data_IF_563962953878
#
_entry.id   IF_563962953878
#
_cell.length_a   1.000
_cell.length_b   1.000
_cell.length_c   1.000
_cell.angle_alpha   90.00
_cell.angle_beta   90.00
_cell.angle_gamma   90.00
#
_symmetry.space_group_name_H-M   'P 1'
#
loop_
_entity.id
_entity.type
_entity.pdbx_description
1 polymer ?
#
# COMPACT_ATOMS: atom_id res chain seq x y z
N UNK A 1 12.54 -5.08 6.58
CA UNK A 1 13.64 -6.21 6.38
C UNK A 1 13.55 -5.53 4.27
N UNK A 2 15.05 -4.87 4.04
CA UNK A 2 15.33 -4.36 2.59
C UNK A 2 14.67 -5.32 1.87
N UNK A 3 14.29 -5.00 0.64
CA UNK A 3 13.85 -5.78 -0.20
C UNK A 3 14.85 -5.56 -1.71
N UNK A 4 14.85 -4.35 -1.55
CA UNK A 4 16.37 -3.54 -2.94
C UNK A 4 16.85 -2.40 -2.11
N UNK A 5 17.85 -1.79 -2.38
CA UNK A 5 18.64 -0.66 -2.41
C UNK A 5 18.59 0.53 -3.67
N UNK A 6 18.13 1.34 -3.80
CA UNK A 6 17.80 2.36 -4.90
C UNK A 6 18.73 3.64 -4.57
N UNK A 7 19.29 3.95 -5.59
CA UNK A 7 20.36 5.08 -5.66
C UNK A 7 19.45 6.37 -5.42
N UNK A 8 17.97 6.35 -5.93
CA UNK A 8 16.71 7.30 -5.71
C UNK A 8 15.61 6.90 -6.24
N UNK A 9 14.67 8.00 -6.13
CA UNK A 9 12.93 7.32 -6.12
C UNK A 9 12.94 6.66 -7.66
N UNK A 10 12.30 6.20 -8.20
CA UNK A 10 12.30 5.07 -9.48
C UNK A 10 11.47 6.53 -10.33
N UNK A 11 10.82 7.40 -9.92
CA UNK A 11 10.50 8.61 -10.76
C UNK A 11 11.12 9.49 -11.42
N UNK A 12 12.36 9.39 -11.14
CA UNK A 12 13.25 10.37 -11.47
C UNK A 12 14.08 9.48 -12.89
N UNK A 13 14.72 10.44 -14.16
CA UNK A 13 14.73 9.62 -15.51
C UNK A 13 15.51 8.82 -15.17
N UNK A 14 16.63 8.32 -14.31
CA UNK A 14 17.25 7.13 -14.21
C UNK A 14 17.61 7.10 -12.21
N UNK A 15 18.13 5.64 -12.40
CA UNK A 15 18.27 5.03 -11.22
C UNK A 15 18.90 3.93 -11.30
N UNK A 16 19.83 4.18 -10.64
CA UNK A 16 20.13 2.35 -10.19
C UNK A 16 19.73 1.30 -9.00
N UNK A 17 19.31 0.26 -9.30
CA UNK A 17 19.04 -0.22 -7.91
C UNK A 17 20.02 -1.88 -7.78
N UNK A 18 19.88 -2.13 -6.65
CA UNK A 18 20.42 -3.33 -5.70
C UNK A 18 19.53 -4.37 -5.33
N UNK A 19 19.24 -5.40 -6.23
CA UNK A 19 18.27 -6.49 -5.10
C UNK A 19 18.94 -7.16 -4.39
N UNK A 20 18.16 -7.37 -3.24
CA UNK A 20 18.36 -8.19 -2.19
C UNK A 20 18.01 -9.28 -1.86
N UNK A 21 17.39 -10.01 -2.91
CA UNK A 21 16.50 -11.50 -2.97
C UNK A 21 17.52 -12.45 -2.15
N UNK A 22 19.00 -12.45 -2.33
CA UNK A 22 20.01 -13.31 -1.96
C UNK A 22 20.48 -12.82 -0.52
N UNK A 23 20.15 -11.94 0.11
CA UNK A 23 20.05 -10.95 1.43
C UNK A 23 19.03 -11.61 2.24
N UNK A 24 17.99 -11.84 1.83
CA UNK A 24 16.92 -11.64 2.69
C UNK A 24 16.62 -12.63 3.64
N UNK A 25 17.17 -14.13 2.84
CA UNK A 25 17.03 -15.25 3.20
C UNK A 25 18.27 -15.34 4.89
N UNK A 26 18.80 -14.41 4.56
CA UNK A 26 20.27 -14.39 5.22
C UNK A 26 19.78 -13.58 6.81
N UNK A 27 19.60 -13.05 6.40
CA UNK A 27 18.60 -11.49 7.88
C UNK A 27 17.79 -12.37 8.11
N UNK A 28 16.53 -13.42 7.35
CA UNK A 28 15.79 -13.60 8.01
C UNK A 28 16.23 -14.97 9.41
N UNK A 29 16.77 -15.47 8.48
CA UNK A 29 17.87 -17.06 9.65
C UNK A 29 18.51 -16.41 10.77
N UNK A 30 18.89 -14.98 10.61
CA UNK A 30 19.10 -14.48 12.32
C UNK A 30 17.70 -13.81 13.33
N UNK A 31 17.17 -13.27 12.40
CA UNK A 31 15.88 -12.98 13.37
C UNK A 31 15.52 -14.28 13.86
N UNK A 32 15.29 -15.31 13.21
CA UNK A 32 15.23 -16.70 13.34
C UNK A 32 16.05 -16.92 14.65
N UNK A 33 17.23 -17.17 14.69
CA UNK A 33 18.06 -17.45 15.61
C UNK A 33 17.93 -16.56 17.16
N UNK A 34 17.17 -15.11 16.59
CA UNK A 34 17.12 -14.23 17.91
C UNK A 34 15.80 -14.29 18.60
N UNK A 35 14.57 -15.35 17.63
CA UNK A 35 13.33 -16.01 17.41
C UNK A 35 12.39 -13.84 18.05
N UNK A 36 12.86 -13.17 17.27
CA UNK A 36 12.25 -12.22 16.79
C UNK A 36 10.86 -13.18 16.20
N UNK A 37 9.85 -11.85 16.94
CA UNK A 37 8.34 -11.51 16.40
C UNK A 37 7.87 -10.49 16.31
N UNK A 38 6.41 -10.60 15.55
CA UNK A 38 5.91 -9.34 15.05
C UNK A 38 4.72 -9.17 14.46
N UNK A 39 4.07 -8.20 15.61
CA UNK A 39 2.71 -8.09 15.58
C UNK A 39 2.21 -7.39 14.53
N UNK A 40 2.85 -7.22 13.08
CA UNK A 40 2.73 -7.24 11.93
C UNK A 40 3.49 -7.17 11.01
N UNK A 41 3.63 -7.77 9.53
CA UNK A 41 4.02 -7.50 8.57
C UNK A 41 3.38 -7.00 7.80
N UNK A 42 4.35 -5.74 6.94
CA UNK A 42 3.41 -4.90 5.71
C UNK A 42 4.32 -4.83 4.78
N UNK A 43 4.15 -5.28 3.51
CA UNK A 43 4.90 -5.63 2.60
C UNK A 43 4.51 -4.39 1.39
N UNK A 44 5.57 -3.51 1.18
CA UNK A 44 5.18 -2.39 0.15
C UNK A 44 6.17 -3.20 -1.59
N UNK A 45 7.49 -2.00 -1.83
CA UNK A 45 7.93 -2.83 -2.93
C UNK A 45 8.88 -4.09 -3.31
N UNK A 46 8.26 -5.43 -3.85
CA UNK A 46 8.86 -6.45 -3.80
C UNK A 46 9.58 -6.28 -5.58
N UNK A 47 11.02 -6.62 -5.57
CA UNK A 47 11.57 -6.30 -6.57
C UNK A 47 11.68 -7.59 -7.77
N UNK A 48 10.48 -8.66 -7.77
CA UNK A 48 10.18 -9.33 -8.64
C UNK A 48 9.33 -11.05 -8.01
N UNK A 49 8.99 -11.75 -8.57
CA UNK A 49 7.64 -12.91 -8.37
C UNK A 49 8.86 -14.03 -7.15
N UNK A 50 9.74 -13.81 -7.23
CA UNK A 50 11.25 -14.37 -6.54
C UNK A 50 11.11 -14.27 -4.78
N UNK A 51 10.70 -12.96 -4.61
CA UNK A 51 10.32 -11.90 -3.36
C UNK A 51 9.00 -12.30 -3.02
N UNK A 52 8.38 -11.89 -4.40
CA UNK A 52 6.80 -12.64 -3.40
C UNK A 52 6.67 -13.85 -2.74
N UNK A 53 7.39 -14.61 -3.56
CA UNK A 53 7.24 -16.20 -2.97
C UNK A 53 8.41 -16.28 -2.02
N UNK A 54 9.12 -15.96 -1.96
CA UNK A 54 10.28 -15.96 -0.44
C UNK A 54 9.24 -15.39 0.49
N UNK A 55 8.66 -14.03 0.36
CA UNK A 55 7.65 -13.31 1.52
C UNK A 55 6.34 -14.06 1.76
N UNK A 56 5.96 -15.03 1.17
CA UNK A 56 5.02 -15.77 1.57
C UNK A 56 5.74 -16.66 2.20
N UNK A 57 7.49 -17.19 2.34
CA UNK A 57 7.33 -18.43 3.02
C UNK A 57 7.99 -17.91 4.27
N UNK A 58 8.38 -16.67 4.51
CA UNK A 58 8.86 -15.80 5.53
C UNK A 58 7.10 -15.67 6.14
N UNK A 59 6.14 -14.80 5.88
CA UNK A 59 5.01 -15.23 6.59
C UNK A 59 4.51 -16.40 7.33
N UNK A 60 4.61 -17.51 6.80
CA UNK A 60 4.15 -18.58 7.18
C UNK A 60 5.30 -19.18 8.56
N UNK A 61 6.11 -18.36 8.37
CA UNK A 61 7.40 -18.61 9.51
C UNK A 61 7.31 -17.84 10.53
N UNK A 62 7.24 -16.82 10.49
CA UNK A 62 7.53 -15.49 11.32
C UNK A 62 5.82 -14.98 12.34
N UNK A 63 4.71 -15.39 11.28
CA UNK A 63 3.45 -15.04 11.60
C UNK A 63 2.97 -15.95 12.34
N UNK A 64 2.54 -15.31 13.84
CA UNK A 64 1.67 -16.26 14.90
C UNK A 64 0.06 -15.89 14.77
N UNK A 65 -0.76 -16.73 15.08
CA UNK A 65 -2.23 -16.36 15.16
C UNK A 65 -2.90 -14.60 15.74
N UNK A 66 -1.77 -13.71 16.44
CA UNK A 66 -1.67 -12.26 16.64
C UNK A 66 -0.88 -11.18 15.23
N UNK A 67 -0.33 -12.13 14.52
CA UNK A 67 -0.03 -11.28 13.73
C UNK A 67 -0.25 -10.43 12.88
N UNK A 68 -0.56 -9.49 12.55
CA UNK A 68 -1.94 -8.67 10.87
C UNK A 68 -0.73 -8.55 9.70
N UNK A 69 -1.28 -9.22 8.95
CA UNK A 69 -0.72 -8.75 7.65
C UNK A 69 -1.41 -7.63 6.77
N UNK A 70 0.03 -7.11 6.41
CA UNK A 70 -0.71 -6.17 5.44
C UNK A 70 0.00 -5.91 3.98
N UNK A 71 -0.47 -6.20 2.97
CA UNK A 71 -0.01 -6.04 1.46
C UNK A 71 -0.37 -4.80 0.88
N UNK A 72 0.32 -3.59 0.56
CA UNK A 72 0.80 -2.91 -0.44
C UNK A 72 0.92 -3.47 -1.70
N UNK A 73 -0.40 -3.79 -2.75
CA UNK A 73 0.02 -4.50 -4.17
C UNK A 73 0.76 -3.80 -4.82
N UNK A 74 1.83 -3.04 -5.10
CA UNK A 74 2.76 -2.39 -5.94
C UNK A 74 3.12 -2.81 -6.91
N UNK A 75 2.09 -2.86 -8.13
CA UNK A 75 2.24 -2.86 -9.10
C UNK A 75 2.21 -2.26 -10.52
N UNK A 76 1.33 -1.08 -10.15
CA UNK A 76 1.24 0.02 -11.77
C UNK A 76 0.65 1.22 -11.00
N UNK A 77 0.38 2.09 -11.93
CA UNK A 77 0.20 3.32 -11.48
C UNK A 77 -0.70 3.46 -13.11
N UNK A 78 -1.89 4.70 -13.15
CA UNK A 78 -1.90 5.47 -14.45
C UNK A 78 -2.32 4.63 -15.03
N UNK A 79 -3.00 3.10 -15.26
CA UNK A 79 -3.44 2.10 -15.74
C UNK A 79 -1.94 1.33 -16.38
N UNK A 80 -0.90 1.61 -16.17
CA UNK A 80 0.30 0.86 -16.56
C UNK A 80 1.01 -0.10 -15.55
N UNK A 81 1.68 -1.31 -15.69
CA UNK A 81 2.91 -1.62 -14.63
C UNK A 81 3.95 -1.02 -14.77
N UNK A 82 4.40 -0.68 -13.26
CA UNK A 82 6.03 -0.31 -13.09
C UNK A 82 6.50 -0.83 -14.10
N UNK A 83 7.89 -0.42 -14.58
CA UNK A 83 9.62 -0.75 -14.85
C UNK A 83 9.68 -2.41 -14.56
N UNK A 84 9.49 -3.51 -15.79
CA UNK A 84 9.83 -4.93 -15.53
C UNK A 84 8.59 -5.24 -14.54
N UNK A 85 7.66 -5.25 -14.35
CA UNK A 85 6.84 -5.96 -13.98
C UNK A 85 5.92 -6.37 -15.07
N UNK A 86 4.55 -7.18 -15.19
CA UNK A 86 3.99 -7.79 -16.04
C UNK A 86 2.16 -8.45 -15.08
N UNK A 87 2.06 -9.39 -15.83
CA UNK A 87 0.38 -10.37 -15.41
C UNK A 87 1.74 -11.24 -14.48
N UNK A 88 2.59 -11.84 -15.02
CA UNK A 88 3.33 -12.94 -13.73
C UNK A 88 3.52 -12.45 -12.77
N UNK A 89 4.16 -11.25 -11.84
CA UNK A 89 3.91 -10.52 -11.25
C UNK A 89 2.07 -10.19 -10.66
N UNK A 90 1.52 -9.74 -11.53
CA UNK A 90 0.46 -9.53 -10.83
C UNK A 90 -0.25 -11.09 -10.33
N UNK A 91 0.23 -12.26 -10.92
CA UNK A 91 -0.05 -13.13 -10.42
C UNK A 91 0.04 -13.71 -8.89
N UNK A 92 1.66 -13.32 -8.73
CA UNK A 92 1.90 -13.54 -7.61
C UNK A 92 1.35 -12.28 -6.61
N UNK A 93 1.27 -11.44 -7.13
CA UNK A 93 1.08 -10.78 -5.79
C UNK A 93 -0.40 -10.84 -5.48
N UNK A 94 -1.59 -11.14 -6.26
CA UNK A 94 -2.50 -11.35 -5.75
C UNK A 94 -2.83 -12.65 -5.30
N UNK A 95 -2.03 -13.91 -5.46
CA UNK A 95 -1.72 -14.96 -4.18
C UNK A 95 -1.45 -14.32 -2.81
N UNK A 96 -0.64 -13.35 -2.73
CA UNK A 96 -0.29 -12.17 -1.51
C UNK A 96 -1.27 -11.84 -1.32
N UNK A 97 -2.12 -10.74 -1.73
CA UNK A 97 -2.72 -10.33 -1.47
C UNK A 97 -4.03 -11.18 -0.80
N UNK A 98 -4.34 -12.71 -1.44
CA UNK A 98 -5.06 -13.89 -0.85
C UNK A 98 -4.64 -14.22 0.72
N UNK A 99 -3.56 -13.93 1.08
CA UNK A 99 -3.26 -14.10 2.38
C UNK A 99 -2.87 -12.97 3.30
N UNK A 100 -3.18 -11.56 3.40
CA UNK A 100 -3.81 -10.37 4.04
C UNK A 100 -4.50 -10.51 4.79
N UNK A 101 -4.56 -9.66 5.94
CA UNK A 101 -5.41 -9.59 6.52
C UNK A 101 -6.17 -7.57 6.26
N UNK A 102 -5.35 -6.96 5.31
CA UNK A 102 -5.36 -5.65 4.94
C UNK A 102 -4.91 -5.51 3.67
N UNK A 103 -5.64 -4.79 2.36
CA UNK A 103 -4.74 -4.53 1.22
C UNK A 103 -5.01 -2.90 1.23
N UNK A 104 -4.50 -2.67 0.20
CA UNK A 104 -4.27 -0.68 0.40
C UNK A 104 -3.97 -0.54 -1.81
N UNK A 105 -4.95 -1.34 -2.34
CA UNK A 105 -4.75 -1.00 -3.94
C UNK A 105 -4.79 0.74 -4.33
N UNK A 106 -4.33 0.87 -4.97
CA UNK A 106 -4.59 2.16 -6.10
C UNK A 106 -5.46 1.36 -6.85
N UNK A 107 -6.20 2.70 -7.68
CA UNK A 107 -7.32 2.06 -9.18
C UNK A 107 -6.83 1.33 -10.09
N UNK A 108 -5.49 1.10 -10.27
CA UNK A 108 -4.96 0.58 -11.41
C UNK A 108 -4.96 -1.24 -10.70
N UNK A 109 -3.96 -1.01 -9.87
CA UNK A 109 -3.89 -2.49 -9.22
C UNK A 109 -5.46 -2.91 -8.75
N UNK A 110 -6.18 -2.18 -8.65
CA UNK A 110 -7.54 -3.16 -8.80
C UNK A 110 -7.71 -3.44 -9.76
N UNK A 111 -7.91 -3.09 -10.89
CA UNK A 111 -8.09 -3.11 -12.19
C UNK A 111 -6.95 -4.54 -12.54
N UNK A 112 -5.94 -4.50 -12.18
CA UNK A 112 -5.00 -5.83 -12.87
C UNK A 112 -5.18 -6.94 -11.90
N UNK A 113 -5.44 -7.14 -10.40
CA UNK A 113 -6.00 -7.85 -9.58
C UNK A 113 -7.25 -8.29 -9.89
N UNK A 114 -8.16 -7.56 -10.47
CA UNK A 114 -9.37 -8.84 -11.07
C UNK A 114 -9.05 -8.88 -12.32
N UNK A 115 -8.58 -8.21 -12.76
CA UNK A 115 -8.14 -9.03 -14.27
C UNK A 115 -9.01 -7.99 -15.50
N UNK A 116 -9.48 -6.98 -15.11
CA UNK A 116 -10.19 -5.94 -15.93
C UNK A 116 -9.24 -5.28 -16.66
N UNK A 117 -9.39 -4.85 -17.98
CA UNK A 117 -9.28 -3.61 -18.26
C UNK A 117 -10.35 -2.65 -18.41
N UNK A 118 -10.25 -1.63 -18.34
CA UNK A 118 -11.27 -0.31 -17.76
C UNK A 118 -10.19 1.45 -17.93
N UNK A 119 -11.02 2.15 -18.32
CA UNK A 119 -10.51 3.45 -18.28
C UNK A 119 -10.93 3.99 -16.65
N UNK A 120 -9.63 4.16 -16.89
CA UNK A 120 -9.51 5.15 -15.29
C UNK A 120 -9.97 6.21 -15.10
N UNK A 121 -10.73 6.96 -15.57
CA UNK A 121 -11.23 8.24 -15.29
C UNK A 121 -12.71 7.75 -15.25
N UNK A 122 -13.23 7.13 -16.21
CA UNK A 122 -14.56 6.67 -15.88
C UNK A 122 -15.13 6.03 -14.89
N UNK A 123 -13.65 5.05 -14.32
CA UNK A 123 -14.22 4.13 -13.34
C UNK A 123 -14.02 4.77 -12.01
N UNK A 124 -13.05 6.21 -11.75
CA UNK A 124 -12.54 6.84 -10.60
C UNK A 124 -14.23 7.76 -10.64
N UNK A 125 -14.78 8.15 -11.18
CA UNK A 125 -16.10 8.40 -11.09
C UNK A 125 -17.51 7.66 -10.56
N UNK A 126 -17.17 6.12 -10.50
CA UNK A 126 -18.05 5.37 -10.23
C UNK A 126 -17.70 4.78 -8.65
N UNK A 127 -18.25 5.34 -7.87
CA UNK A 127 -18.50 4.90 -6.55
C UNK A 127 -18.54 3.34 -6.29
N UNK A 128 -19.81 3.46 -6.89
CA UNK A 128 -21.25 1.94 -6.67
C UNK A 128 -19.56 0.70 -7.36
N UNK A 129 -19.38 1.17 -8.09
CA UNK A 129 -18.91 0.27 -9.09
C UNK A 129 -17.07 -0.10 -8.07
N UNK A 130 -16.90 1.30 -7.53
CA UNK A 130 -15.28 0.74 -6.93
C UNK A 130 -15.87 -0.20 -5.58
N UNK A 131 -16.88 -0.04 -4.46
CA UNK A 131 -17.57 -0.43 -4.18
C UNK A 131 -17.71 -2.11 -3.88
N UNK A 132 -18.23 -2.08 -5.65
CA UNK A 132 -17.73 -3.69 -5.94
C UNK A 132 -16.35 -4.29 -5.87
N UNK A 133 -15.97 -3.44 -6.63
CA UNK A 133 -14.09 -4.37 -7.03
C UNK A 133 -13.78 -4.32 -5.23
N UNK A 134 -14.30 -3.36 -4.44
CA UNK A 134 -13.78 -3.88 -2.84
C UNK A 134 -13.85 -5.22 -2.28
N UNK A 135 -15.37 -5.44 -2.37
CA UNK A 135 -16.20 -7.02 -2.45
C UNK A 135 -15.51 -7.65 -3.16
N UNK A 136 -15.52 -7.37 -4.52
CA UNK A 136 -14.69 -9.01 -5.55
C UNK A 136 -13.20 -8.96 -4.71
N UNK A 137 -12.19 -8.57 -4.29
CA UNK A 137 -11.02 -8.14 -3.62
C UNK A 137 -11.13 -8.87 -2.24
N UNK A 138 -12.20 -8.36 -1.70
CA UNK A 138 -12.42 -9.35 -0.46
C UNK A 138 -12.38 -10.60 -0.96
N UNK A 139 -13.06 -11.33 -1.84
CA UNK A 139 -12.68 -12.72 -1.76
C UNK A 139 -11.84 -12.95 -2.17
N UNK A 140 -10.96 -12.64 -2.60
CA UNK A 140 -9.61 -13.47 -2.37
C UNK A 140 -8.84 -13.53 -1.30
N UNK A 141 -9.32 -13.19 0.14
CA UNK A 141 -8.87 -13.28 1.32
C UNK A 141 -9.01 -12.49 2.25
N UNK A 142 -8.96 -11.09 1.61
CA UNK A 142 -8.16 -9.71 2.25
C UNK A 142 -9.48 -9.86 3.54
N UNK A 143 -9.69 -9.26 4.96
CA UNK A 143 -10.96 -8.97 6.05
C UNK A 143 -10.91 -7.67 5.43
N UNK A 144 -9.94 -6.70 5.21
CA UNK A 144 -10.08 -4.94 4.89
C UNK A 144 -9.47 -5.04 3.33
N UNK A 145 -10.51 -4.39 2.78
CA UNK A 145 -9.48 -3.87 1.41
C UNK A 145 -9.91 -2.04 1.06
N UNK A 146 -8.65 -1.38 1.38
CA UNK A 146 -8.36 -0.04 1.26
C UNK A 146 -8.21 0.48 -0.10
N UNK A 147 -9.24 0.76 -1.09
CA UNK A 147 -9.30 1.41 -2.47
C UNK A 147 -8.18 2.56 -2.03
N UNK A 148 -7.05 3.38 -2.73
CA UNK A 148 -6.55 4.55 -2.26
C UNK A 148 -6.23 5.46 -3.71
N UNK A 149 -6.48 7.09 -3.05
CA UNK A 149 -6.02 7.87 -4.42
C UNK A 149 -6.99 7.74 -5.34
N UNK A 150 -8.21 7.25 -4.99
CA UNK A 150 -9.33 7.94 -6.09
C UNK A 150 -9.54 9.36 -6.23
N UNK A 151 -9.45 10.03 -7.30
CA UNK A 151 -9.83 11.19 -7.55
C UNK A 151 -10.52 11.31 -8.49
N UNK A 152 -11.27 12.12 -7.53
CA UNK A 152 -12.90 13.20 -7.89
C UNK A 152 -13.13 13.81 -8.07
N UNK A 153 -13.02 15.23 -8.78
CA UNK A 153 -13.20 16.49 -9.11
C UNK A 153 -12.04 17.16 -8.23
N UNK A 154 -12.02 18.07 -6.85
CA UNK A 154 -10.96 18.45 -6.14
C UNK A 154 -10.63 17.67 -4.99
N UNK A 155 -11.47 16.47 -5.33
CA UNK A 155 -10.77 15.43 -3.62
C UNK A 155 -10.39 14.40 -4.24
N UNK A 156 -9.80 13.57 -3.10
CA UNK A 156 -9.14 12.55 -3.58
C UNK A 156 -9.71 11.51 -2.18
N UNK A 157 -10.12 10.52 -2.91
CA UNK A 157 -11.33 9.58 -1.97
C UNK A 157 -10.07 8.38 -1.89
N UNK A 158 -10.09 8.27 -0.21
CA UNK A 158 -9.87 6.82 0.02
C UNK A 158 -11.03 6.15 0.60
N UNK A 159 -11.44 4.84 -0.11
CA UNK A 159 -12.61 4.08 0.30
C UNK A 159 -12.08 2.58 0.98
N UNK A 160 -12.81 2.06 1.57
CA UNK A 160 -12.26 0.83 2.47
C UNK A 160 -14.03 0.27 2.77
N UNK A 161 -13.88 -1.00 2.57
CA UNK A 161 -14.85 -2.53 2.73
C UNK A 161 -14.15 -2.96 4.03
N UNK A 162 -14.76 -3.52 4.93
CA UNK A 162 -14.44 -4.21 6.22
C UNK A 162 -15.32 -5.30 5.61
N UNK A 163 -14.69 -6.78 5.35
CA UNK A 163 -15.47 -8.17 5.22
C UNK A 163 -16.20 -8.34 6.59
N UNK A 164 -15.46 -8.37 7.68
CA UNK A 164 -16.10 -8.54 9.32
C UNK A 164 -17.39 -8.13 9.32
N UNK A 165 -17.18 -7.08 8.57
CA UNK A 165 -18.74 -6.10 9.11
C UNK A 165 -19.62 -5.51 7.91
N UNK A 166 -19.42 -6.48 6.98
CA UNK A 166 -20.15 -6.37 5.28
C UNK A 166 -19.95 -4.42 5.91
N UNK A 167 -19.33 -3.74 5.62
CA UNK A 167 -19.57 -2.43 5.89
C UNK A 167 -18.64 -1.85 5.01
N UNK A 168 -19.13 -0.38 4.58
CA UNK A 168 -17.74 0.47 3.59
C UNK A 168 -17.70 1.87 4.32
N UNK A 169 -16.45 2.57 4.62
CA UNK A 169 -16.12 3.46 5.33
C UNK A 169 -15.35 4.12 3.86
N UNK A 170 -15.11 5.66 4.28
CA UNK A 170 -14.78 6.10 3.42
C UNK A 170 -13.95 7.76 4.11
N UNK A 171 -13.10 7.97 3.40
CA UNK A 171 -12.52 9.60 3.80
C UNK A 171 -11.96 10.37 2.73
N UNK A 172 -12.17 11.24 2.72
CA UNK A 172 -11.61 12.23 1.41
C UNK A 172 -10.98 13.69 1.86
N UNK A 173 -10.26 13.58 1.41
CA UNK A 173 -8.94 15.19 1.38
C UNK A 173 -9.46 15.97 0.13
N UNK A 174 -8.96 17.41 0.21
CA UNK A 174 -8.42 18.17 -0.58
C UNK A 174 -7.50 17.59 -1.61
N UNK A 175 -7.35 17.47 -2.98
CA UNK A 175 -6.78 17.50 -4.01
C UNK A 175 -5.72 18.80 -3.96
N UNK A 176 -4.45 18.79 -3.43
CA UNK A 176 -3.69 19.82 -3.55
C UNK A 176 -2.45 19.26 -3.80
N UNK A 177 -1.74 19.74 -4.91
CA UNK A 177 -0.55 19.90 -5.73
C UNK A 177 -0.66 18.74 -7.07
N UNK A 178 0.31 17.64 -6.93
CA UNK A 178 0.35 16.64 -8.06
C UNK A 178 0.83 15.45 -7.11
N UNK A 179 1.05 14.58 -7.57
CA UNK A 179 0.89 13.38 -6.73
C UNK A 179 2.25 13.22 -6.69
N UNK A 180 2.55 12.82 -4.78
CA UNK A 180 4.19 12.85 -4.42
C UNK A 180 4.75 11.61 -4.01
N UNK A 181 5.96 11.38 -4.71
CA UNK A 181 5.95 9.88 -4.69
C UNK A 181 6.22 9.46 -2.97
N UNK A 182 5.91 7.99 -2.68
CA UNK A 182 5.94 7.29 -1.39
C UNK A 182 4.68 7.74 -0.83
N UNK A 183 3.67 8.76 -0.80
CA UNK A 183 2.34 8.82 -0.73
C UNK A 183 1.62 7.81 -0.21
N UNK A 184 1.70 6.80 -0.84
CA UNK A 184 1.00 5.58 -0.45
C UNK A 184 1.66 4.44 0.46
N UNK A 185 2.92 4.51 0.49
CA UNK A 185 3.79 3.50 1.33
C UNK A 185 3.41 4.64 2.77
N UNK A 186 3.59 6.06 3.12
CA UNK A 186 3.40 6.54 4.29
C UNK A 186 1.82 6.43 4.57
N UNK A 187 0.99 6.23 3.47
CA UNK A 187 -0.96 6.36 4.42
C UNK A 187 -0.84 4.92 4.97
N UNK A 188 -0.21 3.66 4.18
CA UNK A 188 -0.40 2.18 4.55
C UNK A 188 0.42 2.13 5.66
N UNK A 189 1.76 2.73 5.84
CA UNK A 189 2.81 2.56 7.14
C UNK A 189 1.85 3.14 8.26
N UNK A 190 0.84 4.15 8.50
CA UNK A 190 0.35 4.80 9.08
C UNK A 190 -1.03 3.82 9.71
N UNK A 191 -1.84 3.33 8.81
CA UNK A 191 -2.49 2.43 8.38
C UNK A 191 -2.48 0.77 9.09
N UNK A 192 -0.77 0.43 9.05
CA UNK A 192 -0.75 -0.24 9.85
C UNK A 192 -0.49 -0.16 11.40
N UNK A 193 0.44 0.84 11.03
CA UNK A 193 0.77 1.50 13.13
C UNK A 193 -0.80 1.26 13.66
N UNK A 194 -1.75 2.31 13.09
CA UNK A 194 -2.80 2.42 14.06
C UNK A 194 -3.42 0.75 13.90
N UNK A 195 -4.06 -0.02 13.29
CA UNK A 195 -4.22 -0.89 13.56
C UNK A 195 -3.99 -2.05 14.54
N UNK A 196 -2.30 -2.38 14.06
CA UNK A 196 -1.26 -2.82 15.44
C UNK A 196 -1.78 -2.41 16.86
N UNK A 197 -2.17 -1.20 16.83
CA UNK A 197 -2.67 -0.84 18.00
C UNK A 197 -4.20 -1.21 18.63
N UNK A 198 -4.71 -1.84 17.66
CA UNK A 198 -6.28 -1.75 18.25
C UNK A 198 -7.02 -0.75 17.43
N UNK A 199 -6.78 -0.51 16.47
CA UNK A 199 -7.74 1.03 15.95
C UNK A 199 -8.30 0.61 15.18
N UNK A 200 -9.35 0.91 14.85
CA UNK A 200 -10.57 0.06 13.40
C UNK A 200 -10.37 0.67 12.23
N UNK A 201 -9.92 -0.45 10.86
CA UNK A 201 -9.89 0.02 9.81
C UNK A 201 -10.06 1.89 9.16
N UNK A 202 -11.02 2.66 9.69
CA UNK A 202 -12.11 3.82 9.35
C UNK A 202 -11.16 4.71 10.31
N UNK A 203 -10.71 4.26 11.74
CA UNK A 203 -10.31 5.64 12.10
C UNK A 203 -8.78 5.42 11.97
N UNK A 204 -7.79 4.44 11.60
CA UNK A 204 -6.83 4.42 11.06
C UNK A 204 -6.57 5.05 9.75
N UNK A 205 -7.72 5.24 8.76
CA UNK A 205 -7.97 5.63 7.79
C UNK A 205 -7.84 7.52 7.23
N UNK A 206 -8.68 7.64 8.75
CA UNK A 206 -9.06 8.78 8.96
C UNK A 206 -7.74 9.33 8.91
N UNK A 207 -6.76 9.14 10.33
CA UNK A 207 -5.54 9.51 10.94
C UNK A 207 -4.39 9.56 9.66
N UNK A 208 -4.34 8.72 8.61
CA UNK A 208 -3.58 8.32 7.79
C UNK A 208 -3.83 9.27 6.51
N UNK A 209 -5.11 9.89 6.48
CA UNK A 209 -5.44 10.86 5.56
C UNK A 209 -4.92 12.27 5.72
N UNK A 210 -5.53 12.54 7.22
CA UNK A 210 -5.28 14.08 7.86
C UNK A 210 -3.74 14.03 8.12
N UNK A 211 -2.60 13.15 8.40
CA UNK A 211 -1.04 13.03 8.57
C UNK A 211 -0.91 13.58 7.09
N UNK A 212 -1.14 12.77 6.16
CA UNK A 212 -0.61 12.79 4.60
C UNK A 212 -0.92 13.80 4.02
N UNK A 213 -2.59 14.60 4.21
CA UNK A 213 -2.53 16.05 3.87
C UNK A 213 -1.71 17.04 4.56
N UNK A 214 -1.93 16.74 5.47
CA UNK A 214 -0.60 18.27 6.06
C UNK A 214 0.51 18.14 5.53
N UNK A 215 1.07 16.82 5.63
CA UNK A 215 2.02 16.48 4.90
C UNK A 215 2.73 17.38 3.60
N UNK A 216 1.67 16.96 2.41
CA UNK A 216 1.41 17.36 1.04
C UNK A 216 0.99 18.83 1.17
N UNK A 217 0.53 19.59 2.37
CA UNK A 217 0.06 20.95 1.83
C UNK A 217 1.28 21.61 2.24
N UNK A 218 2.14 21.22 3.02
CA UNK A 218 3.43 21.60 3.34
C UNK A 218 4.36 21.93 1.96
N UNK A 219 4.41 20.45 1.41
CA UNK A 219 5.49 20.08 0.43
C UNK A 219 5.02 21.08 -0.99
N UNK A 220 3.77 21.73 -1.24
CA UNK A 220 3.16 22.58 -2.16
C UNK A 220 3.51 23.75 -1.51
N UNK A 221 3.37 24.25 -0.14
CA UNK A 221 4.38 25.68 -0.20
C UNK A 221 5.51 25.80 -0.02
N UNK A 222 6.34 24.89 0.24
CA UNK A 222 7.72 24.30 0.33
C UNK A 222 8.29 24.53 -1.34
N UNK A 223 7.20 24.30 -2.51
CA UNK A 223 7.43 23.54 -3.95
C UNK A 223 8.16 22.73 -4.27
N UNK A 224 8.26 21.29 -2.93
CA UNK A 224 8.94 20.48 -3.25
C UNK A 224 8.71 19.58 -4.76
N UNK A 225 10.17 19.03 -5.03
CA UNK A 225 9.68 18.40 -6.31
C UNK A 225 9.12 17.30 -5.84
N UNK A 226 7.83 16.84 -6.62
CA UNK A 226 7.00 15.92 -6.38
C UNK A 226 7.74 14.45 -5.92
N UNK A 227 9.00 14.12 -6.88
CA UNK A 227 10.12 12.99 -6.64
C UNK A 227 10.76 12.75 -5.71
N UNK A 228 11.05 13.71 -4.96
CA UNK A 228 11.57 13.73 -3.43
C UNK A 228 10.44 13.75 -2.47
N UNK A 229 9.06 13.59 -2.40
CA UNK A 229 8.27 12.99 -1.84
C UNK A 229 7.80 14.12 -0.98
N UNK A 230 6.90 13.96 0.30
CA UNK A 230 6.81 14.83 0.81
C UNK A 230 7.45 15.07 2.80
N UNK A 231 7.86 16.24 3.16
CA UNK A 231 8.83 16.49 4.76
C UNK A 231 7.47 15.67 5.78
N UNK A 232 7.39 14.73 6.02
CA UNK A 232 6.40 14.23 6.93
C UNK A 232 6.83 14.36 8.52
N UNK A 233 8.07 14.00 8.43
CA UNK A 233 8.27 14.93 9.95
C UNK A 233 8.21 15.92 10.71
N UNK A 234 7.64 16.83 10.45
CA UNK A 234 6.93 17.74 10.89
C UNK A 234 5.72 17.40 11.51
N UNK A 235 4.88 16.60 10.85
CA UNK A 235 3.34 16.25 11.28
C UNK A 235 3.47 14.99 12.20
N UNK A 236 4.30 14.73 12.34
CA UNK A 236 5.00 13.41 12.96
C UNK A 236 3.33 13.53 14.60
N UNK A 237 3.59 14.42 15.41
CA UNK A 237 2.88 14.24 16.02
C UNK A 237 1.29 14.07 16.18
N UNK A 238 0.73 14.20 14.81
CA UNK A 238 -0.69 13.60 14.63
C UNK A 238 -0.80 12.38 14.50
N UNK A 239 0.16 11.93 14.81
CA UNK A 239 0.00 10.03 15.24
C UNK A 239 -0.46 10.08 16.56
N UNK A 240 0.23 10.65 17.71
CA UNK A 240 0.30 11.07 19.23
C UNK A 240 -0.96 10.93 19.68
N UNK A 241 -2.10 10.96 19.41
CA UNK A 241 -3.27 10.98 19.80
C UNK A 241 -3.68 9.36 20.82
#
# INVERSE_FOLDING_TARGET
MPTAVLSNQTAFESYTGIDLSMDMPMIAAEWKKRKVSFDGIYTGYLSGVSQVEWVEQFMQEFANPQTKIFVDPVLGDEGVYYRGFGDEMCQAMKKLCGKADVITPNLTEVLFLLGKKADLKAESQNLEQIRSYEKQLSQLGPKTVIITGVSQGEKIWNIGYSAKEDSFFEVSTQKTGEGYSGTGDILTSVICGCMIKGESPQKALKKAAAFLQASIEEAVEDKTDPNEGVAFEHHLSLLFD
#
